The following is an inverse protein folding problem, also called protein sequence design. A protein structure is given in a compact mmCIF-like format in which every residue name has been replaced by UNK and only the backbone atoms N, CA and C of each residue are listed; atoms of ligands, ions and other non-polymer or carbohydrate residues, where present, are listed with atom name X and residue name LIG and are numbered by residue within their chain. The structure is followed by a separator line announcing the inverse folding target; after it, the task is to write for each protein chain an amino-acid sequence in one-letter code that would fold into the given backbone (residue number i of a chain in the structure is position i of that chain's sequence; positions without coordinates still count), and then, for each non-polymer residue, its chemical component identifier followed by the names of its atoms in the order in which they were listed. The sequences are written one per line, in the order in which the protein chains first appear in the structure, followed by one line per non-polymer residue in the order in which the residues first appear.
data_IF_998708240720
#
_entry.id   IF_998708240720
#
_cell.length_a   1.000
_cell.length_b   1.000
_cell.length_c   1.000
_cell.angle_alpha   90.00
_cell.angle_beta   90.00
_cell.angle_gamma   90.00
#
_symmetry.space_group_name_H-M   'P 1'
#
loop_
_entity.id
_entity.type
_entity.pdbx_description
1 polymer ?
#
# COMPACT_ATOMS: atom_id res chain seq x y z
N UNK A 1 31.04 -46.61 -40.80
CA UNK A 1 29.85 -46.53 -40.29
C UNK A 1 30.27 -46.66 -38.65
N UNK A 2 30.15 -45.28 -37.48
CA UNK A 2 29.27 -44.72 -36.74
C UNK A 2 30.11 -43.59 -36.07
N UNK A 3 28.97 -42.47 -36.38
CA UNK A 3 29.40 -40.93 -35.93
C UNK A 3 28.78 -40.86 -34.45
N UNK A 4 29.86 -40.70 -33.78
CA UNK A 4 29.52 -39.94 -32.47
C UNK A 4 28.97 -39.06 -32.56
N UNK A 5 27.95 -39.69 -31.47
CA UNK A 5 26.48 -38.56 -31.85
C UNK A 5 26.72 -37.55 -30.12
N UNK A 6 27.15 -36.13 -30.53
CA UNK A 6 27.70 -35.52 -29.25
C UNK A 6 26.11 -34.75 -28.57
N UNK A 7 25.63 -35.56 -27.29
CA UNK A 7 24.64 -35.22 -26.66
C UNK A 7 24.72 -33.72 -25.62
N UNK A 8 24.18 -32.58 -26.66
CA UNK A 8 24.64 -31.17 -25.65
C UNK A 8 23.39 -31.88 -24.42
N UNK A 9 23.53 -31.66 -23.45
CA UNK A 9 22.60 -31.66 -22.65
C UNK A 9 22.88 -30.26 -21.77
N UNK A 10 21.83 -29.61 -22.32
CA UNK A 10 21.51 -28.05 -21.78
C UNK A 10 20.35 -28.60 -20.39
N UNK A 11 21.30 -27.75 -19.51
CA UNK A 11 20.78 -27.76 -17.85
C UNK A 11 19.93 -26.68 -18.55
N UNK A 12 18.80 -26.95 -18.29
CA UNK A 12 17.55 -25.79 -18.17
C UNK A 12 17.43 -25.59 -16.89
N UNK A 13 18.18 -24.62 -15.93
CA UNK A 13 17.91 -24.83 -14.31
C UNK A 13 16.76 -23.91 -13.92
N UNK A 14 15.38 -24.79 -13.38
CA UNK A 14 14.56 -24.28 -13.49
C UNK A 14 14.59 -22.73 -12.19
N UNK A 15 14.72 -21.72 -13.08
CA UNK A 15 15.05 -20.46 -11.50
C UNK A 15 13.14 -20.63 -11.13
N UNK A 16 13.37 -20.60 -10.07
CA UNK A 16 12.25 -20.52 -8.97
C UNK A 16 12.30 -19.22 -8.64
N UNK A 17 11.62 -18.48 -9.04
CA UNK A 17 11.47 -16.94 -8.51
C UNK A 17 10.85 -16.70 -7.17
N UNK A 18 11.82 -17.21 -6.06
CA UNK A 18 12.26 -16.62 -5.15
C UNK A 18 11.57 -15.00 -5.37
N UNK A 19 10.22 -14.56 -5.29
CA UNK A 19 10.16 -12.80 -5.17
C UNK A 19 10.77 -12.66 -3.82
N UNK A 20 11.70 -11.70 -3.60
CA UNK A 20 12.43 -11.08 -2.05
C UNK A 20 11.16 -10.45 -1.64
N UNK A 21 10.64 -10.73 -0.13
CA UNK A 21 10.15 -9.98 0.45
C UNK A 21 9.59 -8.31 0.58
N UNK A 22 10.69 -7.73 0.24
CA UNK A 22 11.38 -6.22 -0.35
C UNK A 22 10.51 -5.98 -1.37
N UNK A 23 10.76 -6.70 -2.77
CA UNK A 23 10.42 -6.65 -3.83
C UNK A 23 8.78 -6.64 -4.10
N UNK A 24 7.88 -7.45 -3.05
CA UNK A 24 6.66 -8.09 -3.30
C UNK A 24 6.06 -6.62 -2.63
N UNK A 25 6.66 -5.95 -1.48
CA UNK A 25 6.32 -4.74 -0.94
C UNK A 25 6.35 -3.62 -1.65
N UNK A 26 7.30 -3.63 -2.19
CA UNK A 26 7.30 -1.92 -3.18
C UNK A 26 6.39 -2.41 -3.93
N UNK A 27 6.36 -3.55 -4.79
CA UNK A 27 5.32 -3.91 -5.85
C UNK A 27 3.81 -3.02 -5.06
N UNK A 28 3.41 -3.88 -4.21
CA UNK A 28 2.10 -3.57 -3.61
C UNK A 28 1.56 -2.55 -2.77
N UNK A 29 2.93 -1.60 -2.44
CA UNK A 29 2.89 -0.06 -2.26
C UNK A 29 2.73 1.10 -3.14
N UNK A 30 3.34 0.39 -4.55
CA UNK A 30 3.05 1.15 -5.69
C UNK A 30 1.69 1.09 -5.91
N UNK A 31 1.30 -0.10 -6.36
CA UNK A 31 0.00 -0.60 -6.43
C UNK A 31 -0.57 0.55 -6.02
N UNK A 32 -0.90 0.12 -4.31
CA UNK A 32 -1.94 1.00 -3.89
C UNK A 32 -2.03 2.37 -3.91
N UNK A 33 -0.87 3.22 -4.04
CA UNK A 33 -0.24 4.47 -4.77
C UNK A 33 -0.83 4.72 -6.11
N UNK A 34 -1.16 3.98 -6.81
CA UNK A 34 -1.62 4.12 -7.97
C UNK A 34 -2.54 4.14 -8.17
N UNK A 35 -3.97 2.94 -7.34
CA UNK A 35 -4.77 3.28 -7.20
C UNK A 35 -5.50 4.50 -6.92
N UNK A 36 -5.32 5.22 -5.44
CA UNK A 36 -5.34 6.05 -4.72
C UNK A 36 -5.02 7.35 -5.60
N UNK A 37 -3.90 7.63 -6.27
CA UNK A 37 -3.32 8.99 -7.12
C UNK A 37 -4.62 8.95 -8.55
N UNK A 38 -5.34 7.49 -8.84
CA UNK A 38 -6.29 7.53 -9.86
C UNK A 38 -7.71 8.42 -9.49
N UNK A 39 -7.84 8.21 -8.48
CA UNK A 39 -9.11 8.32 -7.63
C UNK A 39 -9.40 9.71 -7.05
N UNK A 40 -8.26 10.76 -6.98
CA UNK A 40 -8.36 11.72 -6.43
C UNK A 40 -9.71 12.90 -6.71
N UNK A 41 -10.32 13.59 -5.58
CA UNK A 41 -11.19 13.91 -6.13
C UNK A 41 -12.63 13.11 -5.95
N UNK A 42 -12.49 12.00 -5.82
CA UNK A 42 -13.58 10.69 -5.47
C UNK A 42 -14.17 11.26 -4.24
N UNK A 43 -15.23 11.18 -3.81
CA UNK A 43 -16.42 11.19 -3.07
C UNK A 43 -16.49 9.77 -2.35
N UNK A 44 -17.08 9.94 -1.28
CA UNK A 44 -17.26 8.91 -0.28
C UNK A 44 -17.73 7.18 -1.26
N UNK A 45 -16.84 6.24 -0.96
CA UNK A 45 -17.32 4.79 -1.70
C UNK A 45 -19.11 5.14 -1.19
N UNK A 46 -20.29 4.16 -2.19
CA UNK A 46 -21.05 3.68 -1.57
C UNK A 46 -20.69 1.81 -0.62
N UNK A 47 -21.94 2.16 0.61
CA UNK A 47 -22.18 1.37 1.45
C UNK A 47 -20.38 1.74 2.99
N UNK A 48 -20.10 2.61 2.46
CA UNK A 48 -19.03 3.24 3.85
C UNK A 48 -19.85 3.91 4.67
N UNK A 49 -19.44 3.66 5.65
CA UNK A 49 -19.67 5.20 7.31
C UNK A 49 -19.47 6.87 6.93
N UNK A 50 -20.22 7.31 7.87
CA UNK A 50 -20.11 8.91 7.59
C UNK A 50 -17.94 8.64 7.94
N UNK A 51 -17.68 8.41 8.66
CA UNK A 51 -16.08 8.70 8.61
C UNK A 51 -15.53 7.45 7.86
N UNK A 52 -14.88 7.90 6.74
CA UNK A 52 -14.87 6.47 5.34
C UNK A 52 -13.74 6.63 4.80
N UNK A 53 -12.67 6.94 5.78
CA UNK A 53 -11.07 6.50 5.55
C UNK A 53 -10.04 5.44 5.61
N UNK A 54 -11.15 4.48 6.45
CA UNK A 54 -10.53 3.18 6.44
C UNK A 54 -11.50 2.26 5.40
N UNK A 55 -12.87 2.71 5.22
CA UNK A 55 -13.47 1.90 4.62
C UNK A 55 -13.01 2.03 3.27
N UNK A 56 -12.78 3.49 2.93
CA UNK A 56 -11.96 3.64 1.21
C UNK A 56 -10.72 2.96 1.29
N UNK A 57 -9.80 2.93 2.25
CA UNK A 57 -8.48 2.63 2.40
C UNK A 57 -8.79 0.79 2.14
N UNK A 58 -9.80 0.34 2.42
CA UNK A 58 -10.10 -1.73 2.36
C UNK A 58 -10.90 -1.75 0.90
N UNK A 59 -11.00 -0.62 0.73
CA UNK A 59 -11.17 -0.77 -1.48
C UNK A 59 -10.11 -0.55 -2.22
N UNK A 60 -9.34 0.29 -1.80
CA UNK A 60 -8.37 0.44 -2.10
C UNK A 60 -7.19 -1.00 -1.96
N UNK A 61 -7.02 -0.97 -1.14
CA UNK A 61 -6.28 -2.31 -1.01
C UNK A 61 -7.06 -4.17 -1.44
N UNK A 62 -8.36 -4.43 -1.65
CA UNK A 62 -9.22 -5.27 -2.72
C UNK A 62 -8.79 -5.00 -4.19
N UNK A 63 -8.54 -3.67 -4.49
CA UNK A 63 -8.32 -2.80 -6.00
C UNK A 63 -7.24 -3.58 -6.33
N UNK A 64 -5.91 -3.41 -5.47
CA UNK A 64 -4.71 -3.82 -5.27
C UNK A 64 -4.43 -5.52 -5.16
N UNK A 65 -5.18 -5.96 -5.08
CA UNK A 65 -5.25 -7.29 -5.13
C UNK A 65 -4.86 -7.46 -3.37
N UNK A 66 -5.03 -7.17 -2.58
CA UNK A 66 -4.39 -7.10 -1.44
C UNK A 66 -5.75 -7.46 -0.30
N UNK A 67 -6.23 -7.80 0.61
CA UNK A 67 -7.21 -8.46 1.54
C UNK A 67 -7.24 -6.79 2.79
N UNK A 68 -8.58 -6.88 2.87
CA UNK A 68 -9.09 -5.62 3.24
C UNK A 68 -9.09 -5.83 4.91
N UNK A 69 -9.15 -4.84 5.73
CA UNK A 69 -8.89 -5.07 7.23
C UNK A 69 -10.35 -5.02 7.86
N UNK A 70 -11.27 -4.54 6.86
CA UNK A 70 -12.52 -4.85 7.16
C UNK A 70 -13.50 -4.36 8.85
N UNK A 71 -12.24 -3.09 9.10
CA UNK A 71 -13.21 -2.99 10.68
C UNK A 71 -13.81 -1.47 10.49
N UNK A 72 -13.84 -0.77 9.23
CA UNK A 72 -14.43 0.65 8.90
C UNK A 72 -13.32 1.13 9.90
N UNK A 73 -12.46 0.87 10.53
CA UNK A 73 -11.95 1.74 12.03
C UNK A 73 -10.44 2.16 11.82
N UNK A 74 -9.95 3.20 11.42
CA UNK A 74 -8.56 3.70 11.30
C UNK A 74 -7.37 3.25 11.66
N UNK A 75 -7.70 3.16 13.15
CA UNK A 75 -6.81 2.57 13.79
C UNK A 75 -6.47 1.38 14.05
N UNK A 76 -7.34 0.58 13.74
CA UNK A 76 -7.03 -0.70 13.66
C UNK A 76 -6.08 -1.33 12.34
N UNK A 77 -6.22 -0.57 11.26
CA UNK A 77 -4.91 -0.72 10.75
C UNK A 77 -3.20 -0.69 10.92
N UNK A 78 -3.03 -0.41 12.13
CA UNK A 78 -1.71 -0.52 13.52
C UNK A 78 -1.19 -1.94 13.03
N UNK A 79 -2.37 -2.89 13.14
CA UNK A 79 -1.47 -4.35 13.03
C UNK A 79 -1.99 -4.71 11.99
N UNK A 80 -2.03 -4.14 10.50
CA UNK A 80 -1.73 -4.39 8.83
C UNK A 80 -0.78 -4.57 8.33
N UNK A 81 -0.64 -5.79 7.83
CA UNK A 81 0.74 -5.97 6.73
C UNK A 81 1.87 -6.08 8.18
N UNK A 82 3.21 -5.98 7.40
CA UNK A 82 4.12 -5.60 8.07
C UNK A 82 4.43 -4.20 8.66
N UNK A 83 5.10 -3.86 9.61
CA UNK A 83 6.02 -2.93 10.59
C UNK A 83 7.01 -2.51 9.04
N UNK A 84 6.84 -1.40 9.15
CA UNK A 84 8.14 -0.29 8.26
C UNK A 84 8.89 1.18 8.98
N UNK A 85 9.52 1.03 8.25
CA UNK A 85 10.03 2.95 8.71
C UNK A 85 9.06 3.55 8.63
N UNK A 86 9.67 4.72 9.57
CA UNK A 86 8.42 6.17 9.46
C UNK A 86 8.12 6.95 8.34
N UNK A 87 7.30 7.35 8.37
CA UNK A 87 7.19 7.87 6.55
C UNK A 87 7.19 7.44 5.18
N UNK A 88 8.23 6.01 5.53
CA UNK A 88 8.45 5.23 4.06
C UNK A 88 7.10 5.50 3.29
N UNK A 89 7.68 6.02 1.71
CA UNK A 89 6.53 6.64 0.64
C UNK A 89 5.93 4.86 0.42
N UNK A 90 4.98 4.80 0.16
CA UNK A 90 4.07 3.89 0.41
C UNK A 90 3.69 3.09 1.53
N UNK A 91 3.92 3.74 2.70
CA UNK A 91 3.89 3.05 4.22
C UNK A 91 2.53 3.47 4.47
N UNK A 92 1.68 2.61 4.93
CA UNK A 92 -0.09 3.18 5.43
C UNK A 92 0.75 4.02 7.01
N UNK A 93 0.40 4.94 6.96
CA UNK A 93 0.07 6.18 7.89
C UNK A 93 -0.94 5.93 8.68
N UNK A 94 -1.21 5.16 10.00
CA UNK A 94 -1.96 4.96 10.55
C UNK A 94 -1.93 6.41 11.86
N UNK A 95 -2.79 6.73 12.27
CA UNK A 95 -3.90 7.82 12.97
C UNK A 95 -4.96 7.64 13.75
N UNK A 96 -4.79 7.52 15.42
CA UNK A 96 -6.13 7.33 15.75
C UNK A 96 -7.54 7.78 15.39
N UNK A 97 -7.71 8.15 14.38
CA UNK A 97 -9.04 8.89 13.99
C UNK A 97 -8.99 8.53 12.33
N UNK A 98 -7.53 8.45 11.65
CA UNK A 98 -7.28 8.40 9.96
C UNK A 98 -6.23 7.59 9.82
N UNK A 99 -6.34 7.69 8.42
CA UNK A 99 -5.83 6.51 7.66
C UNK A 99 -5.79 7.06 6.10
N UNK A 100 -4.41 6.60 5.52
CA UNK A 100 -3.92 7.19 4.42
C UNK A 100 -2.76 6.71 4.02
N UNK A 101 -1.55 6.30 2.85
CA UNK A 101 -0.87 5.89 2.44
C UNK A 101 0.35 7.34 2.12
N UNK A 102 1.62 6.91 2.43
CA UNK A 102 2.34 7.93 2.28
C UNK A 102 2.99 8.32 0.80
N UNK A 103 2.85 9.08 0.28
CA UNK A 103 3.57 9.53 -1.17
C UNK A 103 4.67 10.82 -1.46
N UNK A 104 4.81 11.03 -0.01
CA UNK A 104 6.16 12.10 0.02
C UNK A 104 6.03 13.10 1.34
N UNK A 105 6.72 14.35 0.83
CA UNK A 105 6.84 15.46 1.99
C UNK A 105 6.45 16.32 2.46
N UNK A 106 6.23 17.27 2.65
CA UNK A 106 5.48 18.76 2.16
C UNK A 106 6.60 19.90 2.81
N UNK A 107 6.31 20.64 2.46
CA UNK A 107 7.91 22.09 2.57
C UNK A 107 7.97 22.03 3.62
N UNK A 108 7.32 21.47 5.53
CA UNK A 108 7.49 22.02 6.69
C UNK A 108 7.84 20.61 7.26
N UNK A 109 8.22 19.93 6.35
CA UNK A 109 8.73 18.16 6.81
C UNK A 109 7.49 17.73 7.32
N UNK A 110 6.56 17.63 6.89
CA UNK A 110 5.56 17.10 7.21
C UNK A 110 4.76 15.94 6.27
N UNK A 111 4.42 14.48 7.04
CA UNK A 111 4.41 13.33 5.82
C UNK A 111 3.11 13.93 5.28
N UNK A 112 2.88 13.86 3.86
CA UNK A 112 2.43 14.06 2.89
C UNK A 112 1.84 12.80 2.70
N UNK A 113 0.42 12.40 2.78
CA UNK A 113 -0.34 11.08 2.51
C UNK A 113 -1.52 11.49 1.76
N UNK A 114 -1.41 10.33 0.81
CA UNK A 114 -3.39 10.29 0.25
C UNK A 114 -4.36 9.54 0.81
N UNK A 115 -5.23 10.35 1.27
CA UNK A 115 -6.39 9.77 1.93
C UNK A 115 -7.87 9.59 1.02
N UNK A 116 -8.62 8.84 1.48
CA UNK A 116 -10.15 9.06 1.66
C UNK A 116 -10.65 9.63 3.10
N UNK A 117 -11.63 10.48 2.85
CA UNK A 117 -12.41 11.39 3.75
C UNK A 117 -11.57 12.33 4.42
N UNK A 118 -10.28 13.05 3.42
CA UNK A 118 -9.98 14.29 3.54
C UNK A 118 -10.84 15.43 2.86
N UNK A 119 -11.44 16.55 3.47
CA UNK A 119 -12.01 17.11 3.24
C UNK A 119 -13.64 17.09 2.53
N UNK A 120 -14.16 15.07 2.78
CA UNK A 120 -15.13 14.57 2.44
C UNK A 120 -14.80 14.41 0.77
N UNK A 121 -13.47 13.86 0.27
CA UNK A 121 -13.19 13.62 -1.04
C UNK A 121 -11.67 12.86 -0.45
N UNK A 122 -11.39 11.79 -1.87
CA UNK A 122 -9.80 11.20 -1.53
C UNK A 122 -8.43 12.46 -2.32
N UNK A 123 -7.71 12.78 -1.43
CA UNK A 123 -6.99 13.92 -1.61
C UNK A 123 -5.74 13.90 -0.94
N UNK A 124 -4.79 14.63 -1.00
CA UNK A 124 -3.42 14.48 -0.62
C UNK A 124 -3.34 15.56 0.92
N UNK A 125 -3.17 15.45 1.52
CA UNK A 125 -2.92 15.75 3.41
C UNK A 125 -1.46 16.29 3.61
N UNK A 126 -1.13 17.13 4.49
CA UNK A 126 -0.17 16.96 5.37
C UNK A 126 -0.26 17.06 6.71
N UNK A 127 0.62 15.64 7.43
CA UNK A 127 0.35 15.81 8.67
C UNK A 127 1.92 15.34 9.27
N UNK A 128 1.78 16.15 10.59
CA UNK A 128 2.58 15.85 11.56
C UNK A 128 2.70 14.71 11.89
N UNK A 129 4.23 13.98 11.91
CA UNK A 129 4.88 12.76 11.95
C UNK A 129 4.49 11.96 13.23
N UNK A 130 4.22 12.98 14.26
CA UNK A 130 3.61 12.55 15.76
C UNK A 130 2.27 12.32 15.65
N UNK A 131 1.42 12.31 15.01
CA UNK A 131 0.40 11.96 15.10
C UNK A 131 0.38 10.94 14.58
N UNK A 132 0.97 9.44 13.99
CA UNK A 132 1.11 8.15 13.55
C UNK A 132 1.04 7.81 14.74
N UNK A 133 0.31 6.39 14.75
CA UNK A 133 0.35 5.54 16.15
C UNK A 133 0.98 4.33 15.41
N UNK A 134 1.44 4.32 14.04
CA UNK A 134 1.95 2.85 13.46
C UNK A 134 2.26 3.22 11.87
N UNK A 135 3.16 2.49 11.37
CA UNK A 135 3.57 2.93 10.08
C UNK A 135 3.77 1.30 10.08
N UNK A 136 2.60 0.59 8.61
CA UNK A 136 2.33 -0.43 7.98
C UNK A 136 3.06 -0.35 6.49
N UNK A 137 3.72 -1.45 6.41
CA UNK A 137 3.41 -2.36 4.54
C UNK A 137 2.20 -2.79 4.10
N UNK A 138 1.64 -2.08 2.82
CA UNK A 138 0.75 -3.04 2.42
C UNK A 138 0.76 -4.49 1.73
N UNK A 139 0.97 -5.16 3.03
CA UNK A 139 1.29 -6.34 2.29
C UNK A 139 0.12 -7.60 2.96
#
# INVERSE_FOLDING_TARGET
MTVLRVFLIAAVAAVSSLSLPSVSIARDAQTVINVMMAELGNRRPSGCPGRWCACYMDTVLVRAGLQPRGSNLARDFANYGAETEPAAVGSIMVMSNHVGVVVGECENGQVMIVSGNYSNQVALGCYNEGRAIAWRAPI
#
